data_IF_857468009710
#
_entry.id   IF_857468009710
#
_cell.length_a   1.000
_cell.length_b   1.000
_cell.length_c   1.000
_cell.angle_alpha   90.00
_cell.angle_beta   90.00
_cell.angle_gamma   90.00
#
_symmetry.space_group_name_H-M   'P 1'
#
loop_
_entity.id
_entity.type
_entity.pdbx_description
1 polymer ?
#
# COMPACT_ATOMS: atom_id res chain seq x y z
N UNK A 1 -26.75 24.92 -12.31
CA UNK A 1 -26.57 23.41 -12.02
C UNK A 1 -26.63 22.50 -11.00
N UNK A 2 -27.06 21.44 -10.72
CA UNK A 2 -27.34 21.05 -9.36
C UNK A 2 -25.77 20.54 -9.04
N UNK A 3 -25.35 20.76 -7.51
CA UNK A 3 -24.32 20.49 -7.24
C UNK A 3 -23.75 18.73 -7.11
N UNK A 4 -23.03 17.87 -8.09
CA UNK A 4 -22.47 17.00 -7.48
C UNK A 4 -22.73 16.16 -5.83
N UNK A 5 -23.22 14.90 -5.77
CA UNK A 5 -22.74 14.45 -4.59
C UNK A 5 -21.80 13.21 -4.83
N UNK A 6 -20.91 13.26 -4.53
CA UNK A 6 -19.70 12.37 -5.15
C UNK A 6 -19.81 11.55 -4.02
N UNK A 7 -20.09 11.19 -2.83
CA UNK A 7 -20.52 10.35 -1.73
C UNK A 7 -21.19 9.51 -2.43
N UNK A 8 -22.42 9.93 -2.81
CA UNK A 8 -23.64 9.03 -3.56
C UNK A 8 -23.27 8.18 -4.61
N UNK A 9 -22.61 8.96 -5.53
CA UNK A 9 -21.77 8.76 -7.17
C UNK A 9 -20.75 7.62 -6.90
N UNK A 10 -20.12 7.83 -5.65
CA UNK A 10 -18.71 6.52 -5.40
C UNK A 10 -19.80 5.33 -4.76
N UNK A 11 -20.67 5.55 -3.74
CA UNK A 11 -21.44 4.63 -3.21
C UNK A 11 -22.61 3.86 -4.59
N UNK A 12 -22.88 4.73 -5.10
CA UNK A 12 -23.56 3.73 -6.42
C UNK A 12 -22.37 2.74 -7.15
N UNK A 13 -21.54 3.38 -7.42
CA UNK A 13 -20.55 3.12 -8.55
C UNK A 13 -20.33 1.54 -7.74
N UNK A 14 -19.80 1.79 -6.34
CA UNK A 14 -19.68 0.33 -5.53
C UNK A 14 -20.20 -0.54 -5.93
N UNK A 15 -21.58 -0.20 -5.36
CA UNK A 15 -22.44 -1.18 -5.79
C UNK A 15 -22.72 -1.96 -7.34
N UNK A 16 -22.56 -0.96 -7.88
CA UNK A 16 -22.09 -1.48 -9.51
C UNK A 16 -21.17 -2.27 -9.37
N UNK A 17 -19.96 -2.27 -9.23
CA UNK A 17 -18.68 -2.89 -9.64
C UNK A 17 -18.84 -4.32 -8.82
N UNK A 18 -19.58 -4.40 -7.77
CA UNK A 18 -19.50 -5.45 -6.64
C UNK A 18 -20.46 -6.65 -7.62
N UNK A 19 -21.81 -5.93 -7.70
CA UNK A 19 -22.84 -6.62 -8.52
C UNK A 19 -22.29 -7.27 -9.49
N UNK A 20 -21.50 -6.59 -10.80
CA UNK A 20 -20.81 -6.79 -11.89
C UNK A 20 -19.52 -8.20 -11.47
N UNK A 21 -19.10 -7.79 -10.43
CA UNK A 21 -17.53 -8.88 -9.75
C UNK A 21 -18.05 -10.17 -10.20
N UNK A 22 -17.46 -11.23 -10.30
CA UNK A 22 -17.29 -12.57 -10.37
C UNK A 22 -16.84 -13.12 -9.12
N UNK A 23 -18.03 -13.68 -8.48
CA UNK A 23 -17.37 -15.09 -7.47
C UNK A 23 -16.69 -15.75 -7.34
N UNK A 24 -16.43 -16.67 -8.66
CA UNK A 24 -15.05 -17.20 -8.63
C UNK A 24 -13.79 -16.56 -9.79
N UNK A 25 -13.03 -15.83 -9.27
CA UNK A 25 -12.14 -14.97 -9.90
C UNK A 25 -10.94 -15.81 -10.03
N UNK A 26 -10.23 -15.79 -11.16
CA UNK A 26 -8.77 -16.52 -11.05
C UNK A 26 -7.86 -16.21 -10.81
N UNK A 27 -7.07 -17.16 -10.25
CA UNK A 27 -5.98 -16.94 -9.13
C UNK A 27 -4.97 -16.20 -10.16
N UNK A 28 -3.94 -14.88 -10.06
CA UNK A 28 -2.75 -14.17 -10.78
C UNK A 28 -1.06 -14.82 -10.31
N UNK A 29 -0.46 -15.04 -11.55
CA UNK A 29 0.60 -14.87 -11.39
C UNK A 29 1.04 -13.51 -10.46
N UNK A 30 2.60 -13.59 -10.18
CA UNK A 30 2.55 -12.43 -8.96
C UNK A 30 2.81 -11.01 -9.77
N UNK A 31 3.96 -11.45 -11.02
CA UNK A 31 4.14 -10.58 -12.26
C UNK A 31 3.39 -9.90 -12.75
N UNK A 32 2.32 -10.14 -12.83
CA UNK A 32 0.46 -9.70 -13.29
C UNK A 32 0.23 -8.79 -12.82
N UNK A 33 0.17 -8.84 -11.52
CA UNK A 33 -0.13 -7.88 -10.48
C UNK A 33 -0.05 -6.26 -10.95
N UNK A 34 1.51 -5.87 -10.89
CA UNK A 34 1.90 -4.67 -11.67
C UNK A 34 0.51 -4.26 -12.82
N UNK A 35 0.72 -5.40 -14.06
CA UNK A 35 0.10 -5.50 -15.10
C UNK A 35 -1.43 -4.78 -14.62
N UNK A 36 -1.83 -5.24 -14.01
CA UNK A 36 -3.55 -5.52 -13.83
C UNK A 36 -3.78 -4.26 -13.06
N UNK A 37 -2.72 -4.01 -11.84
CA UNK A 37 -2.80 -2.37 -11.37
C UNK A 37 -2.74 -1.31 -12.29
N UNK A 38 -2.27 -1.44 -13.33
CA UNK A 38 -2.25 -0.26 -14.67
C UNK A 38 -3.17 -0.94 -15.21
N UNK A 39 -4.16 -1.27 -14.99
CA UNK A 39 -5.17 -1.88 -16.34
C UNK A 39 -5.80 -0.74 -17.00
N UNK A 40 -6.37 0.40 -15.96
CA UNK A 40 -7.24 1.09 -16.49
C UNK A 40 -6.26 2.62 -17.48
N UNK A 41 -5.37 2.68 -16.82
CA UNK A 41 -4.54 3.94 -17.25
C UNK A 41 -4.14 3.35 -19.07
N UNK A 42 -3.77 2.11 -18.58
CA UNK A 42 -3.24 1.32 -20.24
C UNK A 42 -4.75 1.32 -21.12
N UNK A 43 -5.62 0.82 -20.29
CA UNK A 43 -6.88 0.93 -21.38
C UNK A 43 -6.98 2.31 -21.60
N UNK A 44 -7.05 3.06 -21.31
CA UNK A 44 -7.44 4.54 -21.63
C UNK A 44 -6.23 5.12 -22.65
N UNK A 45 -4.93 5.03 -22.55
CA UNK A 45 -4.46 5.36 -23.42
C UNK A 45 -4.15 4.26 -24.52
N UNK A 46 -4.97 3.35 -24.72
CA UNK A 46 -4.75 2.30 -25.65
C UNK A 46 -3.96 2.00 -25.93
N UNK A 47 -3.19 0.90 -24.62
CA UNK A 47 -1.85 0.02 -24.65
C UNK A 47 -1.98 -0.72 -24.56
N UNK A 48 -1.51 -2.00 -24.71
CA UNK A 48 -1.61 -3.47 -23.83
C UNK A 48 -1.27 -3.47 -22.75
N UNK A 49 -1.87 -3.99 -21.77
CA UNK A 49 -1.85 -3.91 -20.25
C UNK A 49 -0.90 -5.24 -20.08
N UNK A 50 -1.24 -6.24 -20.48
CA UNK A 50 0.37 -7.34 -19.95
C UNK A 50 1.57 -7.29 -20.84
N UNK A 51 1.92 -5.88 -21.95
CA UNK A 51 3.11 -5.58 -22.40
C UNK A 51 4.02 -4.81 -20.98
N UNK A 52 5.46 -5.37 -21.50
CA UNK A 52 6.10 -3.94 -20.43
C UNK A 52 6.62 -2.59 -21.53
N UNK A 53 6.36 -3.27 -23.14
CA UNK A 53 6.68 -2.26 -23.61
C UNK A 53 5.56 -1.63 -24.23
N UNK A 54 5.49 -0.30 -24.76
CA UNK A 54 4.41 0.50 -25.29
C UNK A 54 4.91 1.15 -26.66
N UNK A 55 4.72 0.23 -27.94
CA UNK A 55 4.28 0.94 -29.21
C UNK A 55 3.59 2.13 -29.65
N UNK A 56 4.18 2.98 -29.28
CA UNK A 56 3.91 3.98 -30.17
C UNK A 56 4.90 5.04 -30.63
N UNK A 57 4.97 6.00 -31.56
CA UNK A 57 5.76 6.43 -32.65
C UNK A 57 6.12 7.39 -31.63
N UNK A 58 4.95 8.67 -31.04
CA UNK A 58 5.63 9.40 -30.24
C UNK A 58 5.64 9.64 -28.83
N UNK A 59 6.12 8.49 -28.76
CA UNK A 59 6.44 8.06 -27.32
C UNK A 59 7.09 8.95 -26.62
N UNK A 60 8.15 8.76 -27.08
CA UNK A 60 9.84 9.91 -26.30
C UNK A 60 9.38 11.09 -25.69
N UNK A 61 8.67 12.06 -27.01
CA UNK A 61 7.88 13.26 -27.04
C UNK A 61 6.36 13.64 -26.18
N UNK A 62 5.68 12.32 -26.09
CA UNK A 62 4.82 12.43 -25.36
C UNK A 62 5.16 12.45 -23.58
N UNK A 63 6.20 11.73 -23.87
CA UNK A 63 6.99 11.47 -21.79
C UNK A 63 7.69 12.49 -22.15
N UNK A 64 8.33 13.47 -22.67
CA UNK A 64 8.90 14.77 -22.69
C UNK A 64 8.11 15.82 -22.64
N UNK A 65 7.06 16.41 -23.09
CA UNK A 65 6.31 17.02 -23.27
C UNK A 65 5.22 17.23 -22.43
N UNK A 66 4.76 16.34 -21.81
CA UNK A 66 3.46 15.96 -20.27
C UNK A 66 4.21 16.09 -19.35
N UNK A 67 5.76 15.05 -18.96
CA UNK A 67 6.06 15.29 -17.81
C UNK A 67 7.16 15.98 -17.29
N UNK A 68 7.76 16.41 -18.42
CA UNK A 68 9.71 16.68 -18.36
C UNK A 68 10.25 15.29 -18.00
N UNK A 69 10.54 14.53 -18.43
CA UNK A 69 11.20 13.15 -18.37
C UNK A 69 11.94 13.27 -19.88
N UNK A 70 13.34 13.09 -19.13
CA UNK A 70 14.37 13.21 -20.63
C UNK A 70 15.22 12.44 -20.14
N UNK A 71 15.52 11.43 -19.24
CA UNK A 71 16.58 10.69 -19.07
C UNK A 71 16.29 9.66 -17.35
N UNK A 72 17.49 9.37 -17.24
CA UNK A 72 16.96 7.77 -16.08
C UNK A 72 16.21 9.42 -14.68
N UNK A 73 17.13 9.71 -14.14
CA UNK A 73 16.76 10.96 -12.82
C UNK A 73 15.57 11.44 -13.07
N UNK A 74 15.69 12.12 -14.21
CA UNK A 74 13.81 12.69 -14.33
C UNK A 74 12.53 11.59 -14.43
N UNK A 75 13.15 10.57 -14.65
CA UNK A 75 11.94 8.92 -14.85
C UNK A 75 12.02 8.81 -13.23
N UNK A 76 12.56 7.99 -12.77
CA UNK A 76 12.69 8.10 -11.09
C UNK A 76 11.89 9.21 -10.47
N UNK A 77 12.70 10.39 -10.39
CA UNK A 77 12.03 11.71 -9.52
C UNK A 77 10.40 11.24 -10.23
N UNK A 78 10.10 11.54 -11.35
CA UNK A 78 8.62 11.60 -11.64
C UNK A 78 7.72 10.55 -10.95
N UNK A 79 8.29 9.22 -11.34
CA UNK A 79 7.34 8.29 -10.88
C UNK A 79 7.64 7.95 -9.15
N UNK A 80 8.82 8.69 -8.47
CA UNK A 80 8.64 8.51 -6.95
C UNK A 80 7.62 9.75 -6.64
N UNK A 81 7.10 10.87 -7.30
CA UNK A 81 6.46 12.00 -6.69
C UNK A 81 4.96 11.68 -7.21
N UNK A 82 4.76 10.96 -8.14
CA UNK A 82 3.22 10.22 -7.95
C UNK A 82 3.26 9.09 -6.85
N UNK A 83 3.84 8.64 -6.61
CA UNK A 83 3.71 7.64 -5.40
C UNK A 83 3.52 8.32 -4.16
N UNK A 84 4.96 9.32 -3.79
CA UNK A 84 4.74 9.66 -2.75
C UNK A 84 4.21 11.29 -2.29
N UNK A 85 4.49 12.28 -3.54
CA UNK A 85 3.88 13.48 -3.22
C UNK A 85 2.56 14.03 -3.97
N UNK A 86 2.11 12.85 -4.32
CA UNK A 86 0.91 13.54 -5.64
C UNK A 86 -0.81 13.26 -4.56
N UNK A 87 -1.84 12.98 -4.90
CA UNK A 87 -3.05 12.92 -4.22
C UNK A 87 -3.28 12.14 -3.07
N UNK A 88 -2.43 10.97 -2.96
CA UNK A 88 -2.19 10.07 -1.73
C UNK A 88 -1.89 11.07 -0.56
N UNK A 89 -0.46 12.15 -0.39
CA UNK A 89 -0.01 12.81 0.44
C UNK A 89 -0.57 13.76 0.64
N UNK A 90 -1.50 14.55 -0.44
CA UNK A 90 -2.60 15.73 -0.18
C UNK A 90 -3.97 15.29 0.87
N UNK A 91 -4.22 14.26 0.22
CA UNK A 91 -5.38 12.96 1.02
C UNK A 91 -4.78 13.06 2.96
N UNK A 92 -3.69 12.35 3.11
CA UNK A 92 -3.00 12.32 4.32
C UNK A 92 -2.91 13.75 4.87
N UNK A 93 -2.63 14.52 4.53
CA UNK A 93 -2.56 15.92 4.93
C UNK A 93 -4.14 16.59 5.32
N UNK A 94 -4.66 16.30 4.52
CA UNK A 94 -6.40 15.90 5.00
C UNK A 94 -7.15 15.44 6.17
N UNK A 95 -6.61 13.89 6.48
CA UNK A 95 -6.54 13.48 7.53
C UNK A 95 -6.08 14.12 8.73
N UNK A 96 -4.66 14.33 8.67
CA UNK A 96 -3.95 14.85 9.67
C UNK A 96 -4.40 16.01 10.06
N UNK A 97 -5.13 17.05 9.46
CA UNK A 97 -6.20 18.14 9.39
C UNK A 97 -7.30 18.03 10.55
N UNK A 98 -7.91 17.11 9.81
CA UNK A 98 -9.14 16.82 10.25
C UNK A 98 -9.31 16.43 12.10
N UNK A 99 -8.21 15.74 11.80
CA UNK A 99 -8.28 14.85 13.18
C UNK A 99 -7.03 16.32 14.41
N UNK A 100 -6.62 17.41 13.73
CA UNK A 100 -6.14 18.73 14.51
C UNK A 100 -4.90 17.99 14.72
N UNK A 101 -3.72 17.21 13.90
CA UNK A 101 -2.68 17.00 14.29
C UNK A 101 -1.82 17.48 12.97
N UNK A 102 -2.25 18.32 12.08
CA UNK A 102 -1.77 19.20 11.14
C UNK A 102 -1.33 20.84 12.09
N UNK A 103 -0.03 20.70 11.03
CA UNK A 103 0.41 22.51 11.38
C UNK A 103 -0.95 23.07 10.74
N UNK A 104 -1.18 24.36 11.31
CA UNK A 104 -2.11 25.29 10.93
C UNK A 104 -1.02 25.91 9.25
N UNK A 105 -1.91 26.68 8.40
CA UNK A 105 -1.24 27.22 7.18
C UNK A 105 -0.85 27.95 7.65
N UNK A 106 -0.59 28.95 8.69
CA UNK A 106 -0.69 30.26 9.53
C UNK A 106 0.23 31.31 8.18
N UNK A 107 1.76 30.79 7.65
CA UNK A 107 2.37 31.81 7.37
C UNK A 107 1.73 31.66 5.49
N UNK A 108 0.84 30.94 5.15
CA UNK A 108 0.22 30.90 3.97
C UNK A 108 -0.61 32.27 3.24
N UNK A 109 -0.64 32.59 2.11
CA UNK A 109 -1.63 33.64 1.59
C UNK A 109 -2.86 33.14 1.45
N UNK A 110 -3.92 34.24 1.65
CA UNK A 110 -5.38 33.85 2.07
C UNK A 110 -5.45 33.09 0.81
N UNK A 111 -4.90 33.43 -0.24
CA UNK A 111 -5.65 32.56 -1.76
C UNK A 111 -4.74 31.23 -1.70
N UNK A 112 -4.24 30.71 -0.91
CA UNK A 112 -3.40 29.11 -0.81
C UNK A 112 -4.61 28.86 0.19
N UNK A 113 -4.73 29.38 1.32
CA UNK A 113 -5.44 28.81 2.12
C UNK A 113 -7.10 28.63 1.98
N UNK A 114 -7.30 29.33 1.36
CA UNK A 114 -8.98 29.37 0.45
C UNK A 114 -8.80 28.40 -0.63
N UNK A 115 -7.82 28.09 -1.11
CA UNK A 115 -7.82 26.85 -2.30
C UNK A 115 -7.49 25.66 -1.76
N UNK A 116 -7.16 25.30 -0.40
CA UNK A 116 -6.61 24.46 0.33
C UNK A 116 -8.03 24.18 1.01
N UNK A 117 -8.67 24.79 1.61
CA UNK A 117 -10.40 25.19 2.05
C UNK A 117 -10.87 24.01 1.08
N UNK A 118 -11.28 24.49 0.00
CA UNK A 118 -11.26 23.76 -1.09
C UNK A 118 -11.30 22.55 -1.39
N UNK A 119 -10.02 22.33 -1.76
CA UNK A 119 -9.27 20.84 -1.65
C UNK A 119 -9.69 19.75 -0.03
N UNK A 120 -10.05 20.35 0.62
CA UNK A 120 -10.21 19.60 2.11
C UNK A 120 -11.29 19.29 1.47
N UNK A 121 -12.98 20.51 1.29
CA UNK A 121 -14.10 20.05 1.56
C UNK A 121 -14.27 19.19 0.20
N UNK A 122 -13.58 18.90 -0.73
CA UNK A 122 -13.58 18.07 -2.03
C UNK A 122 -13.37 16.85 -1.44
N UNK A 123 -11.99 16.42 -1.00
CA UNK A 123 -11.76 14.93 -0.10
C UNK A 123 -12.81 14.37 0.88
N UNK A 124 -13.34 15.36 1.51
CA UNK A 124 -14.16 14.84 2.32
C UNK A 124 -15.15 14.02 1.86
N UNK A 125 -16.07 14.68 0.30
CA UNK A 125 -17.24 14.06 0.04
C UNK A 125 -16.41 12.53 -0.37
N UNK A 126 -15.39 12.39 -0.94
CA UNK A 126 -15.09 11.26 -1.47
C UNK A 126 -14.61 10.56 -0.06
N UNK A 127 -13.84 10.94 0.62
CA UNK A 127 -13.27 10.08 2.12
C UNK A 127 -14.81 9.01 2.38
N UNK A 128 -15.61 9.46 2.37
CA UNK A 128 -16.62 8.39 3.00
C UNK A 128 -16.62 6.20 2.48
N UNK A 129 -16.26 6.08 1.06
CA UNK A 129 -16.05 5.44 0.73
C UNK A 129 -14.48 4.48 0.14
N UNK A 130 -13.19 5.50 0.53
CA UNK A 130 -12.01 4.96 0.83
C UNK A 130 -11.64 5.18 1.74
N UNK A 131 -12.03 5.95 3.00
CA UNK A 131 -11.57 5.76 4.62
C UNK A 131 -9.87 6.13 4.57
N UNK A 132 -9.06 5.10 5.15
CA UNK A 132 -8.16 5.24 5.17
C UNK A 132 -7.09 4.57 4.04
N UNK A 133 -7.91 3.96 3.33
CA UNK A 133 -7.38 3.61 2.11
C UNK A 133 -6.64 4.84 0.90
N UNK A 134 -7.40 5.96 1.24
CA UNK A 134 -7.09 6.89 0.22
C UNK A 134 -7.15 7.01 -0.77
N UNK A 135 -6.50 7.68 -1.82
CA UNK A 135 -6.63 8.19 -2.83
C UNK A 135 -5.05 7.33 -3.86
N UNK A 136 -4.74 6.17 -3.09
CA UNK A 136 -3.37 6.42 -3.79
C UNK A 136 -3.55 4.72 -5.24
N UNK A 137 -4.64 4.40 -5.13
CA UNK A 137 -4.77 3.59 -6.15
C UNK A 137 -5.10 4.43 -7.30
N UNK A 138 -4.92 5.85 -7.50
CA UNK A 138 -4.69 6.49 -8.79
C UNK A 138 -3.20 6.31 -9.18
N UNK A 139 -2.28 7.01 -7.93
CA UNK A 139 -1.37 7.01 -7.79
C UNK A 139 -0.11 6.18 -8.62
N UNK A 140 -1.06 4.93 -8.11
CA UNK A 140 0.19 3.59 -8.20
C UNK A 140 -0.16 3.06 -9.71
N UNK A 141 -1.52 3.07 -10.46
CA UNK A 141 -1.43 2.83 -11.32
C UNK A 141 -0.87 3.83 -12.54
N UNK A 142 -1.24 4.79 -12.57
CA UNK A 142 -0.31 6.25 -13.08
C UNK A 142 1.12 5.89 -13.36
N UNK A 143 1.87 5.98 -12.31
CA UNK A 143 2.85 5.63 -11.79
C UNK A 143 3.52 4.30 -12.61
N UNK A 144 2.68 3.14 -12.07
CA UNK A 144 3.60 2.23 -13.42
C UNK A 144 3.17 2.09 -15.11
N UNK A 145 2.30 2.75 -15.36
CA UNK A 145 2.12 3.00 -16.70
C UNK A 145 3.20 3.95 -16.85
N UNK A 146 3.50 5.05 -16.13
CA UNK A 146 4.56 5.89 -16.59
C UNK A 146 5.67 5.18 -16.66
N UNK A 147 6.27 4.45 -15.57
CA UNK A 147 7.40 3.40 -15.80
C UNK A 147 7.72 2.89 -16.66
N UNK A 148 6.38 1.74 -17.10
CA UNK A 148 5.88 1.34 -18.71
C UNK A 148 6.48 2.37 -19.92
N UNK A 149 6.12 3.51 -20.24
CA UNK A 149 6.44 4.51 -21.08
C UNK A 149 8.04 4.90 -20.85
N UNK A 150 8.45 5.28 -19.70
CA UNK A 150 10.08 5.58 -19.84
C UNK A 150 10.86 3.99 -20.27
N UNK A 151 10.45 3.31 -19.50
CA UNK A 151 11.37 1.54 -19.97
C UNK A 151 11.34 1.48 -21.82
N UNK A 152 10.02 1.99 -22.26
CA UNK A 152 9.78 1.88 -23.83
C UNK A 152 10.64 2.82 -24.44
N UNK A 153 11.11 3.95 -23.99
CA UNK A 153 12.08 5.00 -24.47
C UNK A 153 13.39 4.96 -23.99
N UNK A 154 13.89 3.68 -23.30
CA UNK A 154 15.31 3.83 -22.81
C UNK A 154 15.37 4.59 -21.84
N UNK A 155 14.81 5.37 -20.57
CA UNK A 155 14.81 5.82 -19.97
C UNK A 155 14.64 5.14 -18.44
N UNK A 156 14.53 3.94 -18.48
CA UNK A 156 14.71 3.17 -17.06
C UNK A 156 15.18 1.92 -18.20
N UNK A 157 16.33 1.24 -17.44
CA UNK A 157 17.16 -0.27 -16.75
C UNK A 157 16.02 -1.25 -17.02
N UNK A 158 16.05 -2.56 -17.29
CA UNK A 158 15.08 -3.41 -16.76
C UNK A 158 15.34 -3.33 -15.40
N UNK A 159 16.27 -3.28 -14.66
CA UNK A 159 15.90 -3.76 -13.19
C UNK A 159 15.73 -2.91 -12.93
N UNK A 160 15.94 -1.28 -13.29
CA UNK A 160 14.95 0.03 -12.33
C UNK A 160 13.62 -0.30 -13.18
N UNK A 161 12.81 -0.76 -13.68
CA UNK A 161 11.61 -0.83 -14.07
C UNK A 161 11.07 -1.53 -13.17
N UNK A 162 11.54 -3.05 -13.13
CA UNK A 162 11.57 -3.92 -12.60
C UNK A 162 11.34 -4.02 -11.19
N UNK A 163 12.59 -3.35 -10.57
CA UNK A 163 12.10 -2.73 -9.04
C UNK A 163 10.99 -1.70 -8.62
N UNK A 164 11.01 -0.83 -9.42
CA UNK A 164 9.36 0.18 -9.61
C UNK A 164 8.12 -0.51 -9.32
N UNK A 165 7.94 -1.92 -10.37
CA UNK A 165 6.80 -2.50 -10.49
C UNK A 165 6.80 -3.11 -9.21
N UNK A 166 7.84 -3.63 -8.86
CA UNK A 166 7.47 -4.73 -7.70
C UNK A 166 7.11 -3.85 -6.12
N UNK A 167 8.15 -2.57 -6.15
CA UNK A 167 7.40 -1.33 -5.02
C UNK A 167 5.88 -0.94 -4.88
N UNK A 168 5.81 -0.63 -6.28
CA UNK A 168 4.62 -0.11 -5.95
C UNK A 168 3.23 -1.48 -6.00
N UNK A 169 3.80 -2.78 -6.45
CA UNK A 169 2.54 -3.65 -6.50
C UNK A 169 2.69 -4.29 -4.66
N UNK A 170 3.79 -3.80 -4.34
CA UNK A 170 3.67 -4.05 -2.78
C UNK A 170 2.80 -3.00 -1.88
N UNK A 171 2.75 -2.10 -2.52
CA UNK A 171 2.29 -1.25 -1.52
C UNK A 171 0.76 -0.89 -1.51
N UNK A 172 0.46 -1.56 -3.16
CA UNK A 172 -1.04 -1.40 -3.40
C UNK A 172 -1.70 -2.89 -2.60
N UNK A 173 -0.64 -4.05 -2.45
CA UNK A 173 -0.85 -5.43 -1.89
C UNK A 173 -1.47 -4.86 -0.31
N UNK A 174 -0.59 -4.18 0.76
CA UNK A 174 -0.66 -4.02 1.70
C UNK A 174 -1.81 -2.96 2.10
N UNK A 175 -1.88 -2.39 0.91
CA UNK A 175 -3.47 -0.95 1.24
C UNK A 175 -4.61 -1.42 0.68
N UNK A 176 -4.48 -2.42 -0.28
CA UNK A 176 -6.31 -3.16 -0.50
C UNK A 176 -6.70 -4.31 -0.63
N UNK A 177 -7.44 -4.44 -0.47
CA UNK A 177 -7.90 -5.85 0.01
C UNK A 177 -8.67 -6.39 -1.44
N UNK A 178 -9.22 -5.83 -2.15
CA UNK A 178 -10.06 -5.96 -3.50
C UNK A 178 -9.66 -5.24 -4.84
N UNK A 179 -10.12 -5.73 -5.89
CA UNK A 179 -10.05 -4.76 -6.65
C UNK A 179 -11.09 -3.71 -6.78
N UNK A 180 -12.05 -3.84 -6.21
CA UNK A 180 -13.38 -2.91 -5.95
C UNK A 180 -12.83 -1.49 -5.02
N UNK A 181 -11.95 -1.93 -4.09
CA UNK A 181 -11.31 -1.21 -3.18
C UNK A 181 -10.45 -0.11 -3.83
N UNK A 182 -9.39 -0.93 -4.62
CA UNK A 182 -8.50 -0.39 -5.62
C UNK A 182 -9.16 0.45 -6.59
N UNK A 183 -10.73 0.83 -7.23
CA UNK A 183 -10.69 0.96 -8.35
C UNK A 183 -11.72 2.30 -7.50
N UNK A 184 -12.20 2.15 -6.52
CA UNK A 184 -12.89 3.73 -6.16
C UNK A 184 -11.40 4.31 -5.82
N UNK A 185 -10.93 3.54 -4.96
CA UNK A 185 -9.29 4.40 -4.70
C UNK A 185 -8.75 5.40 -6.14
N UNK A 186 -9.01 4.55 -7.06
CA UNK A 186 -8.27 5.37 -8.38
C UNK A 186 -9.48 6.21 -9.06
N UNK A 187 -10.82 6.22 -8.62
CA UNK A 187 -11.87 7.00 -9.58
C UNK A 187 -11.66 8.20 -8.22
N UNK A 188 -11.87 7.80 -7.06
CA UNK A 188 -11.32 9.53 -5.84
C UNK A 188 -10.36 10.06 -6.59
N UNK A 189 -9.14 9.09 -6.46
CA UNK A 189 -7.71 10.12 -6.21
C UNK A 189 -7.72 10.57 -7.94
N UNK A 190 -7.94 10.04 -8.42
CA UNK A 190 -7.79 10.74 -10.40
C UNK A 190 -9.19 12.29 -10.24
N UNK A 191 -10.34 11.56 -9.86
CA UNK A 191 -11.31 13.02 -9.64
C UNK A 191 -10.32 14.06 -8.94
N UNK A 192 -9.93 14.00 -7.51
CA UNK A 192 -9.08 14.51 -6.60
C UNK A 192 -8.51 15.26 -7.69
N UNK A 193 -7.58 14.59 -8.31
CA UNK A 193 -5.86 14.82 -8.84
C UNK A 193 -6.54 16.07 -9.96
N UNK A 194 -7.24 15.57 -10.70
CA UNK A 194 -7.73 17.06 -12.00
C UNK A 194 -8.72 18.18 -11.16
N UNK A 195 -9.43 18.24 -10.35
CA UNK A 195 -10.17 18.94 -9.40
C UNK A 195 -8.75 20.19 -8.80
N UNK A 196 -7.76 19.57 -8.11
CA UNK A 196 -6.82 20.12 -7.23
C UNK A 196 -6.17 21.03 -8.69
N UNK A 197 -5.30 19.97 -10.21
CA UNK A 197 -4.66 20.46 -10.63
C UNK A 197 -5.43 21.75 -12.10
N UNK A 198 -6.55 21.62 -11.85
CA UNK A 198 -7.59 22.61 -12.50
C UNK A 198 -7.84 24.03 -11.88
N UNK A 199 -7.48 23.97 -9.95
CA UNK A 199 -7.63 25.20 -9.61
C UNK A 199 -9.02 25.02 -8.98
N UNK A 200 -9.50 23.62 -8.88
CA UNK A 200 -11.15 23.68 -8.47
C UNK A 200 -11.75 23.62 -9.52
N UNK A 201 -11.90 23.66 -10.47
CA UNK A 201 -13.10 23.23 -11.51
C UNK A 201 -13.83 21.68 -11.28
N UNK A 202 -14.93 22.25 -10.80
CA UNK A 202 -16.05 21.22 -10.83
C UNK A 202 -16.47 20.27 -11.92
N UNK A 203 -16.25 20.75 -13.07
CA UNK A 203 -16.41 20.79 -14.37
C UNK A 203 -15.50 19.23 -14.56
N UNK A 204 -14.23 19.92 -14.63
CA UNK A 204 -13.28 18.98 -15.61
C UNK A 204 -13.76 17.87 -14.09
N UNK A 205 -13.14 17.82 -12.93
CA UNK A 205 -13.35 16.92 -11.65
C UNK A 205 -14.66 15.53 -12.31
N UNK A 206 -15.99 16.31 -12.58
CA UNK A 206 -16.77 15.66 -13.46
C UNK A 206 -16.43 14.58 -14.40
N UNK A 207 -15.81 15.52 -15.19
CA UNK A 207 -15.50 14.62 -16.74
C UNK A 207 -14.40 13.77 -16.25
N UNK A 208 -13.70 13.63 -15.53
CA UNK A 208 -12.72 12.87 -14.96
C UNK A 208 -13.16 11.54 -14.36
N UNK A 209 -14.32 12.16 -13.46
CA UNK A 209 -14.95 10.81 -12.93
C UNK A 209 -15.54 9.87 -13.70
N UNK A 210 -16.27 10.79 -14.45
CA UNK A 210 -17.01 9.84 -15.95
C UNK A 210 -16.56 8.85 -16.24
N UNK A 211 -14.97 9.77 -16.89
CA UNK A 211 -14.17 8.68 -17.68
C UNK A 211 -13.71 7.91 -16.84
N UNK A 212 -13.10 7.99 -15.77
CA UNK A 212 -12.53 6.93 -14.93
C UNK A 212 -13.40 5.69 -14.90
N UNK A 213 -14.72 5.75 -14.17
CA UNK A 213 -15.92 4.87 -13.73
C UNK A 213 -16.58 3.94 -15.49
N UNK A 214 -16.38 4.92 -16.28
CA UNK A 214 -16.86 4.62 -17.71
C UNK A 214 -15.40 3.31 -17.99
N UNK A 215 -13.50 3.56 -18.20
CA UNK A 215 -12.90 2.89 -18.04
C UNK A 215 -12.93 1.55 -17.69
N UNK A 216 -13.36 2.01 -15.96
CA UNK A 216 -13.64 0.83 -15.18
C UNK A 216 -14.31 -0.34 -14.95
N UNK A 217 -15.95 0.36 -15.38
CA UNK A 217 -17.03 -0.25 -16.28
C UNK A 217 -16.50 -1.66 -17.59
N UNK A 218 -15.50 -1.02 -18.61
CA UNK A 218 -14.80 -2.16 -19.04
C UNK A 218 -13.87 -2.90 -18.52
N UNK A 219 -13.34 -3.08 -17.39
CA UNK A 219 -12.60 -3.92 -16.51
C UNK A 219 -13.59 -5.02 -15.93
N UNK A 220 -14.96 -4.54 -15.92
CA UNK A 220 -15.72 -5.50 -15.38
C UNK A 220 -16.80 -6.20 -15.84
N UNK A 221 -16.31 -5.64 -17.22
CA UNK A 221 -17.75 -6.17 -18.72
C UNK A 221 -17.42 -7.74 -17.93
N UNK A 222 -17.82 -8.63 -19.17
CA UNK A 222 -17.32 -10.03 -19.20
C UNK A 222 -16.06 -10.00 -19.21
N UNK A 223 -15.56 -11.02 -19.27
CA UNK A 223 -14.15 -11.19 -19.17
C UNK A 223 -13.08 -10.31 -19.10
N UNK A 224 -13.53 -9.16 -18.59
CA UNK A 224 -12.66 -7.72 -17.97
C UNK A 224 -11.59 -8.15 -17.09
N UNK A 225 -10.63 -7.55 -16.80
CA UNK A 225 -9.91 -8.01 -16.64
C UNK A 225 -9.51 -8.05 -15.08
N UNK A 226 -10.58 -7.18 -14.33
CA UNK A 226 -10.49 -6.88 -12.78
C UNK A 226 -11.74 -7.69 -12.30
N UNK A 227 -12.78 -8.29 -13.36
CA UNK A 227 -13.98 -9.58 -13.04
C UNK A 227 -13.04 -10.57 -12.55
N UNK A 228 -11.96 -10.83 -13.80
CA UNK A 228 -11.80 -12.08 -13.88
C UNK A 228 -10.83 -12.04 -12.72
N UNK A 229 -9.82 -11.69 -12.76
CA UNK A 229 -8.55 -11.75 -11.92
C UNK A 229 -9.01 -11.87 -10.50
N UNK A 230 -8.54 -12.81 -10.25
CA UNK A 230 -8.15 -12.13 -8.15
C UNK A 230 -7.18 -11.42 -7.77
N UNK A 231 -7.64 -10.76 -6.70
CA UNK A 231 -6.68 -9.49 -5.86
C UNK A 231 -5.76 -11.20 -5.47
N UNK A 232 -4.72 -10.84 -5.53
CA UNK A 232 -3.53 -11.73 -5.10
C UNK A 232 -3.74 -12.19 -3.72
N UNK A 233 -3.26 -13.44 -3.11
CA UNK A 233 -3.35 -13.72 -2.10
C UNK A 233 -2.21 -14.28 -1.24
N UNK A 234 -1.88 -13.66 -0.09
CA UNK A 234 -0.67 -13.48 0.86
C UNK A 234 -0.85 -13.19 2.12
N UNK A 235 0.51 -13.32 3.21
CA UNK A 235 0.07 -13.34 4.47
C UNK A 235 0.71 -11.44 4.30
N UNK A 236 0.08 -10.43 5.55
CA UNK A 236 0.35 -8.74 5.10
C UNK A 236 0.73 -8.68 6.68
N UNK A 237 2.17 -9.31 6.98
CA UNK A 237 2.19 -8.98 8.11
C UNK A 237 2.18 -7.64 8.54
N UNK A 238 2.59 -7.29 9.65
CA UNK A 238 2.62 -6.00 10.50
C UNK A 238 1.86 -4.71 9.31
N UNK A 239 0.45 -5.13 9.11
CA UNK A 239 -0.10 -3.89 8.60
C UNK A 239 -0.91 -3.07 9.16
N UNK A 240 -0.61 -3.18 10.38
CA UNK A 240 -0.67 -1.84 11.41
C UNK A 240 0.92 -0.82 11.95
N UNK A 241 1.22 -1.53 11.43
CA UNK A 241 2.68 -0.52 11.66
C UNK A 241 2.98 0.10 10.59
N UNK A 242 2.98 1.71 10.92
CA UNK A 242 3.01 2.35 9.40
C UNK A 242 4.66 3.08 9.60
N UNK A 243 5.22 3.38 10.81
CA UNK A 243 6.41 3.96 10.58
C UNK A 243 7.42 3.42 11.17
N UNK A 244 8.66 2.57 10.45
CA UNK A 244 9.05 1.72 11.00
C UNK A 244 11.00 2.66 11.44
N UNK A 245 11.15 2.87 12.67
CA UNK A 245 12.05 3.46 12.91
C UNK A 245 13.76 2.40 13.32
N UNK A 246 14.59 3.05 13.29
CA UNK A 246 15.82 2.31 13.37
C UNK A 246 15.99 2.73 15.33
N UNK A 247 15.65 1.41 15.99
CA UNK A 247 15.50 1.63 17.87
C UNK A 247 16.68 0.95 17.91
N UNK A 248 17.08 -0.22 17.15
CA UNK A 248 18.16 -1.04 17.89
C UNK A 248 19.15 -1.04 16.68
N UNK A 249 20.61 -1.42 16.94
CA UNK A 249 21.64 -1.58 15.91
C UNK A 249 21.83 -2.76 15.37
N UNK A 250 21.62 -3.84 16.00
CA UNK A 250 21.50 -5.17 15.47
C UNK A 250 20.74 -5.56 14.44
N UNK A 251 20.81 -6.02 12.96
CA UNK A 251 20.65 -6.42 11.42
C UNK A 251 19.94 -8.17 12.02
N UNK A 252 19.87 -8.87 13.66
CA UNK A 252 19.74 -10.20 13.51
C UNK A 252 17.94 -10.61 13.51
N UNK A 253 17.87 -11.47 13.31
CA UNK A 253 15.76 -11.66 12.84
C UNK A 253 15.73 -12.43 13.83
N UNK A 254 14.31 -12.45 14.35
CA UNK A 254 13.60 -13.20 15.35
C UNK A 254 12.46 -13.96 14.98
N UNK A 255 11.70 -15.25 15.27
CA UNK A 255 11.00 -15.49 14.76
C UNK A 255 9.73 -15.10 15.52
N UNK A 256 8.34 -14.42 14.55
CA UNK A 256 7.43 -14.37 15.11
C UNK A 256 6.20 -15.04 15.14
N UNK A 257 5.21 -15.09 15.38
CA UNK A 257 3.86 -16.04 14.98
C UNK A 257 2.64 -14.90 14.01
N UNK A 258 2.28 -15.89 13.78
CA UNK A 258 1.04 -14.53 12.67
C UNK A 258 -0.47 -14.25 13.91
N UNK A 259 -0.43 -15.12 14.97
CA UNK A 259 -0.76 -13.91 16.33
C UNK A 259 -0.35 -12.76 16.50
N UNK A 260 0.79 -12.52 16.61
CA UNK A 260 1.68 -11.49 16.70
C UNK A 260 1.85 -10.52 15.13
N UNK A 261 2.17 -10.57 13.90
CA UNK A 261 2.37 -10.45 13.42
C UNK A 261 1.66 -10.06 11.57
N UNK A 262 0.34 -10.68 12.07
CA UNK A 262 -0.79 -10.89 11.29
C UNK A 262 -2.20 -10.45 11.81
N UNK A 263 -2.11 -10.98 12.86
CA UNK A 263 -3.41 -10.52 13.88
C UNK A 263 -3.22 -9.27 14.82
N UNK A 264 -2.14 -8.49 14.85
CA UNK A 264 -1.75 -7.59 15.86
C UNK A 264 -1.89 -7.95 17.53
N UNK A 265 -1.88 -9.49 17.30
CA UNK A 265 -1.44 -9.67 19.35
C UNK A 265 -0.19 -8.82 20.19
N UNK A 266 -0.35 -8.85 20.93
CA UNK A 266 0.59 -8.15 22.10
C UNK A 266 2.14 -9.75 22.20
N UNK A 267 3.31 -9.51 22.30
CA UNK A 267 4.18 -10.25 22.70
C UNK A 267 3.50 -10.43 24.20
N UNK A 268 3.79 -11.68 24.42
CA UNK A 268 3.29 -12.21 25.81
C UNK A 268 3.94 -13.15 26.52
N UNK A 269 4.65 -13.96 25.01
CA UNK A 269 5.85 -15.04 25.55
C UNK A 269 6.95 -14.90 24.91
N UNK A 270 8.29 -14.84 25.21
CA UNK A 270 9.37 -14.73 24.16
C UNK A 270 10.30 -15.88 25.02
N UNK A 271 11.10 -16.52 24.01
CA UNK A 271 12.10 -17.44 24.76
C UNK A 271 13.49 -17.29 23.85
N UNK A 272 14.53 -17.82 23.72
CA UNK A 272 15.59 -17.76 23.00
C UNK A 272 16.56 -18.96 22.76
N UNK A 273 16.04 -19.72 21.76
CA UNK A 273 16.85 -20.86 21.69
C UNK A 273 17.79 -21.08 20.63
N UNK A 274 18.44 -21.91 20.39
CA UNK A 274 20.49 -21.95 20.02
C UNK A 274 19.48 -21.37 18.56
N UNK A 275 20.50 -20.47 18.46
CA UNK A 275 20.25 -19.51 16.57
C UNK A 275 21.29 -20.57 15.67
N UNK A 276 20.55 -20.27 14.61
CA UNK A 276 20.85 -21.01 13.07
C UNK A 276 22.44 -20.50 13.20
N UNK A 277 23.16 -21.43 13.36
CA UNK A 277 24.79 -20.41 12.57
C UNK A 277 24.80 -19.92 10.79
N UNK A 278 25.72 -19.27 10.87
CA UNK A 278 26.13 -18.81 9.76
C UNK A 278 24.50 -17.79 8.73
N UNK A 279 23.50 -18.20 9.48
CA UNK A 279 22.54 -16.76 9.33
C UNK A 279 22.42 -15.68 10.09
N UNK A 280 21.29 -14.64 9.94
CA UNK A 280 20.51 -13.82 10.89
C UNK A 280 20.02 -13.96 11.96
N UNK A 281 20.00 -15.38 12.51
CA UNK A 281 18.93 -15.88 13.07
C UNK A 281 19.74 -15.38 14.64
N UNK A 282 18.63 -14.56 15.18
CA UNK A 282 19.01 -14.55 17.06
C UNK A 282 18.47 -15.14 18.00
N UNK A 283 18.38 -16.46 17.50
CA UNK A 283 17.33 -17.82 18.17
C UNK A 283 15.85 -17.10 19.22
N UNK A 284 16.15 -16.14 19.04
CA UNK A 284 14.75 -14.97 19.66
C UNK A 284 13.46 -15.60 18.89
N UNK A 285 12.30 -15.62 19.96
CA UNK A 285 10.90 -16.58 19.16
C UNK A 285 10.30 -15.68 20.27
N UNK A 286 8.90 -15.70 19.06
CA UNK A 286 8.05 -14.27 20.13
C UNK A 286 6.81 -15.36 19.93
N UNK A 287 5.71 -14.84 20.45
CA UNK A 287 4.16 -15.48 20.63
C UNK A 287 3.84 -14.78 21.40
N UNK A 288 2.20 -14.96 21.15
CA UNK A 288 1.17 -14.34 22.17
C UNK A 288 0.79 -14.90 23.29
N UNK A 289 0.89 -15.86 23.14
CA UNK A 289 1.06 -17.21 24.42
C UNK A 289 -0.26 -17.92 24.39
N UNK A 290 -1.41 -17.75 23.44
CA UNK A 290 -2.36 -18.65 23.03
C UNK A 290 -2.27 -19.49 21.91
N UNK A 291 -0.95 -19.67 21.26
CA UNK A 291 -0.75 -20.97 20.52
C UNK A 291 -0.47 -22.30 20.51
N UNK A 292 -1.91 -23.04 20.13
CA UNK A 292 -1.65 -24.37 20.27
C UNK A 292 -0.74 -25.42 19.72
N UNK A 293 -0.13 -26.18 20.33
CA UNK A 293 0.89 -27.08 19.67
C UNK A 293 0.64 -27.11 18.44
N UNK A 294 -0.55 -27.76 17.85
CA UNK A 294 -0.76 -28.11 16.33
C UNK A 294 -0.43 -26.72 16.08
N UNK A 295 -0.79 -25.67 16.26
CA UNK A 295 -0.12 -24.21 15.59
C UNK A 295 0.62 -24.16 15.49
N UNK A 296 1.65 -24.30 16.12
CA UNK A 296 2.77 -24.12 16.33
C UNK A 296 4.16 -24.91 15.49
N UNK A 297 3.61 -26.49 15.43
CA UNK A 297 3.68 -27.21 14.50
C UNK A 297 3.59 -26.60 13.17
N UNK A 298 2.79 -25.88 12.63
CA UNK A 298 2.56 -25.66 11.14
C UNK A 298 3.60 -24.34 11.06
N UNK A 299 4.87 -24.64 10.04
CA UNK A 299 6.01 -23.49 9.88
C UNK A 299 5.49 -22.89 9.22
N UNK A 300 4.28 -22.05 8.21
CA UNK A 300 3.70 -21.44 8.15
C UNK A 300 2.93 -20.07 8.80
N UNK A 301 2.79 -20.88 9.83
CA UNK A 301 2.29 -19.70 10.92
C UNK A 301 3.10 -18.98 11.65
N UNK A 302 4.66 -18.73 11.55
CA UNK A 302 5.70 -18.32 11.54
C UNK A 302 6.58 -17.82 10.96
N UNK A 303 7.45 -16.59 10.96
CA UNK A 303 8.21 -15.82 10.10
C UNK A 303 8.99 -15.27 11.02
N UNK A 304 10.39 -15.08 10.36
CA UNK A 304 11.63 -14.56 10.90
C UNK A 304 11.47 -12.64 10.08
N UNK A 305 11.37 -12.41 11.30
CA UNK A 305 11.32 -10.48 11.44
C UNK A 305 13.09 -10.32 11.91
N UNK A 306 13.33 -9.16 11.24
CA UNK A 306 14.22 -8.46 11.98
C UNK A 306 13.70 -8.01 13.46
N UNK A 307 14.68 -7.97 14.26
CA UNK A 307 14.52 -7.68 15.55
C UNK A 307 13.93 -6.31 15.71
N UNK A 308 14.46 -5.33 14.85
CA UNK A 308 14.11 -4.06 14.64
C UNK A 308 13.00 -3.39 14.49
N UNK A 309 11.74 -4.07 13.54
CA UNK A 309 10.91 -4.27 13.23
C UNK A 309 9.90 -4.90 14.46
N UNK A 310 10.41 -5.68 15.15
CA UNK A 310 9.82 -6.44 16.40
C UNK A 310 9.81 -5.37 17.33
N UNK A 311 11.02 -4.34 17.78
CA UNK A 311 11.28 -3.44 18.74
C UNK A 311 10.27 -2.13 17.91
N UNK A 312 10.06 -1.87 17.22
CA UNK A 312 8.89 -1.03 16.76
C UNK A 312 7.55 -1.33 17.15
N UNK A 313 7.49 -2.89 17.26
CA UNK A 313 5.97 -3.17 17.39
C UNK A 313 5.75 -3.42 19.34
N UNK A 314 6.72 -3.34 19.76
CA UNK A 314 6.65 -3.76 20.97
C UNK A 314 7.85 -3.38 22.01
N UNK A 315 8.41 -1.58 22.10
CA UNK A 315 9.53 -1.71 23.03
C UNK A 315 9.88 -1.91 23.89
N UNK A 316 8.98 -2.78 24.36
CA UNK A 316 9.33 -2.99 26.36
C UNK A 316 10.42 -4.67 25.81
N UNK A 317 10.35 -5.01 24.73
CA UNK A 317 11.77 -6.32 24.57
C UNK A 317 13.06 -5.61 24.83
N UNK A 318 13.03 -4.48 24.43
CA UNK A 318 14.44 -4.25 24.30
C UNK A 318 15.24 -4.47 25.16
N UNK A 319 15.26 -4.12 26.33
CA UNK A 319 15.81 -4.70 27.54
C UNK A 319 16.56 -6.28 27.89
N UNK A 320 15.68 -6.92 27.32
CA UNK A 320 15.80 -8.27 27.35
C UNK A 320 16.74 -8.77 26.26
N UNK A 321 16.57 -8.12 25.13
CA UNK A 321 17.30 -8.75 23.83
C UNK A 321 18.59 -9.37 24.14
N UNK A 322 19.68 -9.31 25.27
CA UNK A 322 20.68 -9.19 25.56
C UNK A 322 21.13 -10.65 26.36
N UNK A 323 19.39 -11.27 26.62
CA UNK A 323 19.92 -12.43 27.33
C UNK A 323 19.50 -13.46 26.93
N UNK A 324 20.87 -14.38 27.96
CA UNK A 324 21.55 -15.55 27.24
C UNK A 324 20.25 -16.84 26.46
N UNK A 325 21.06 -17.41 25.42
CA UNK A 325 20.35 -18.68 24.79
C UNK A 325 19.85 -19.73 26.09
N UNK A 326 18.54 -19.77 25.71
CA UNK A 326 17.99 -20.80 27.27
C UNK A 326 16.81 -19.79 28.27
N UNK A 327 17.05 -18.65 27.85
CA UNK A 327 16.06 -17.68 28.39
C UNK A 327 14.49 -17.44 28.12
N UNK A 328 13.65 -17.58 28.98
CA UNK A 328 12.09 -17.05 28.55
C UNK A 328 11.69 -16.10 29.63
N UNK A 329 10.90 -15.62 28.51
CA UNK A 329 9.91 -14.39 29.65
C UNK A 329 8.45 -14.33 29.18
N UNK A 330 7.82 -14.18 30.41
CA UNK A 330 6.56 -14.03 30.04
C UNK A 330 5.48 -12.56 30.47
N UNK A 331 5.11 -11.61 29.99
CA UNK A 331 4.38 -10.77 29.95
C UNK A 331 3.06 -10.84 31.42
N UNK A 332 3.03 -10.32 32.39
CA UNK A 332 2.39 -10.41 33.62
C UNK A 332 1.31 -9.22 33.50
N UNK A 333 0.13 -9.34 33.73
CA UNK A 333 -1.41 -8.70 33.50
C UNK A 333 -0.83 -7.00 33.41
N UNK A 334 0.22 -6.82 34.20
CA UNK A 334 0.30 -4.90 34.44
C UNK A 334 1.05 -4.70 33.44
N UNK A 335 1.77 -6.11 32.44
CA UNK A 335 2.45 -5.27 30.88
C UNK A 335 3.97 -5.38 31.30
N UNK A 336 4.48 -6.12 32.63
CA UNK A 336 5.87 -6.45 32.63
C UNK A 336 6.34 -7.39 32.38
N UNK A 337 7.68 -7.90 31.71
CA UNK A 337 7.97 -8.90 31.83
C UNK A 337 8.50 -9.86 32.59
N UNK A 338 8.21 -10.80 32.99
CA UNK A 338 9.00 -11.76 34.50
C UNK A 338 9.74 -13.14 33.58
N UNK A 339 10.56 -13.52 34.34
CA UNK A 339 11.78 -14.60 33.65
C UNK A 339 11.03 -15.78 34.27
N UNK A 340 10.96 -16.91 33.45
CA UNK A 340 10.20 -17.77 33.43
C UNK A 340 10.67 -19.37 33.09
N UNK A 341 10.68 -20.41 33.15
CA UNK A 341 11.07 -21.54 32.75
C UNK A 341 10.44 -21.77 31.65
N UNK A 342 11.79 -22.07 30.78
CA UNK A 342 11.48 -22.56 29.85
C UNK A 342 10.16 -23.59 29.26
N UNK A 343 9.16 -23.36 28.76
CA UNK A 343 8.48 -24.21 28.17
C UNK A 343 8.63 -25.06 27.15
N UNK A 344 9.36 -26.37 27.17
CA UNK A 344 9.33 -27.16 25.73
C UNK A 344 8.18 -26.78 24.59
N UNK A 345 8.59 -25.41 23.75
CA UNK A 345 7.47 -25.27 22.90
C UNK A 345 9.08 -25.49 21.88
N UNK A 346 8.45 -26.93 20.75
CA UNK A 346 9.56 -26.83 19.64
C UNK A 346 10.99 -27.42 20.07
N UNK A 347 11.77 -28.21 20.41
CA UNK A 347 13.40 -28.58 19.88
C UNK A 347 12.67 -29.29 18.67
N UNK A 348 13.40 -28.83 17.41
CA UNK A 348 13.59 -29.66 16.71
C UNK A 348 14.36 -30.77 16.64
#
# INVERSE_FOLDING_TARGET
MTKINYGEVMQNFREEIEALSKKDKKEIEQKDFPHLLSALPCLLANYPVFSNKIEREDLEKYVHERFGIHDEKSAVENIHSFVFNNTQAQFEYCLKYWQGQAKNLDDADEKTKDFFKKCQAFAKELYPEVLDRGFCGFDFGEAIRMAKECYSVGYLSEEGYHFMLNDIANRAFYTFDSWEDYALSYVCGGTYYLYCKSGGNEEFAKKMCETLMGGIRELYKENGLWAESAWPKGKRYFRFLKDVKKVIESKEAGLVSDRISIDGGNINYMVRIQPVEGTTDSGWQFFHGDESKEYLENVSNTQLFQLNVICNMDSSIIPLLDSPVGTAYRRTKDGTFVKVEVKKVLQK
#
